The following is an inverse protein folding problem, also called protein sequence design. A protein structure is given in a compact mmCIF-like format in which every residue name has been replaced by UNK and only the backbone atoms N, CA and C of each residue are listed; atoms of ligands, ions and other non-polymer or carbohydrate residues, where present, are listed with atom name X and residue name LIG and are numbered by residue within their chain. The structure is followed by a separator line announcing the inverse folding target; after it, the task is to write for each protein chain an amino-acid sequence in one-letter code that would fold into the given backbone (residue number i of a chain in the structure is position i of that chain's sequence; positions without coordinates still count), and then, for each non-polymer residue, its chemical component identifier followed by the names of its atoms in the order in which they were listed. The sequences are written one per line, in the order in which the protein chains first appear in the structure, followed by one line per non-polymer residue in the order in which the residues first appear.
data_IF_359556610767
#
_entry.id   IF_359556610767
#
_cell.length_a   1.000
_cell.length_b   1.000
_cell.length_c   1.000
_cell.angle_alpha   90.00
_cell.angle_beta   90.00
_cell.angle_gamma   90.00
#
_symmetry.space_group_name_H-M   'P 1'
#
loop_
_entity.id
_entity.type
_entity.pdbx_description
1 polymer ?
#
# COMPACT_ATOMS: atom_id res chain seq x y z
N UNK A 1 -16.32 10.87 2.10
CA UNK A 1 -14.90 12.00 2.41
C UNK A 1 -14.06 12.74 2.11
N UNK A 2 -14.54 12.74 0.11
CA UNK A 2 -13.51 13.33 -0.45
C UNK A 2 -12.99 15.10 0.00
N UNK A 3 -11.84 14.99 -0.29
CA UNK A 3 -10.96 16.11 -0.18
C UNK A 3 -11.23 16.52 1.57
N UNK A 4 -11.51 15.99 1.99
CA UNK A 4 -11.19 16.12 3.54
C UNK A 4 -10.49 15.68 4.10
N UNK A 5 -9.86 16.95 5.30
CA UNK A 5 -8.76 17.20 6.05
C UNK A 5 -9.02 16.26 7.35
N UNK A 6 -8.30 14.75 7.37
CA UNK A 6 -7.65 14.15 8.82
C UNK A 6 -6.29 13.95 8.87
N UNK A 7 -6.15 14.69 8.98
CA UNK A 7 -4.44 15.25 8.77
C UNK A 7 -4.23 14.75 10.85
N UNK A 8 -3.20 14.15 11.28
CA UNK A 8 -3.28 13.19 12.38
C UNK A 8 -4.18 12.77 13.02
N UNK A 9 -5.58 12.35 12.09
CA UNK A 9 -6.73 11.86 12.99
C UNK A 9 -6.14 10.43 13.60
N UNK A 10 -6.70 9.98 14.39
CA UNK A 10 -6.76 9.00 14.97
C UNK A 10 -8.16 8.02 14.21
N UNK A 11 -7.95 7.00 13.32
CA UNK A 11 -8.61 6.54 12.98
C UNK A 11 -8.45 4.96 12.85
N UNK A 12 -7.35 4.41 14.19
CA UNK A 12 -7.12 3.13 14.32
C UNK A 12 -8.51 1.93 14.43
N UNK A 13 -8.40 1.05 13.65
CA UNK A 13 -9.56 0.12 13.92
C UNK A 13 -10.88 0.64 12.95
N UNK A 14 -10.72 1.87 12.52
CA UNK A 14 -11.91 2.17 11.11
C UNK A 14 -12.38 1.33 10.31
N UNK A 15 -13.63 1.42 9.69
CA UNK A 15 -14.12 0.92 8.87
C UNK A 15 -14.61 1.84 7.94
N UNK A 16 -13.71 1.52 6.84
CA UNK A 16 -13.85 2.69 5.70
C UNK A 16 -13.41 2.07 4.46
N UNK A 17 -14.25 0.38 4.31
CA UNK A 17 -14.50 -0.23 3.46
C UNK A 17 -15.49 0.45 2.17
N UNK A 18 -15.03 0.27 0.83
CA UNK A 18 -15.68 1.15 -0.28
C UNK A 18 -16.17 2.76 0.68
N UNK A 19 -15.20 3.45 1.13
CA UNK A 19 -15.32 4.65 1.07
C UNK A 19 -14.75 5.61 0.50
N UNK A 20 -15.22 6.55 -0.47
CA UNK A 20 -14.93 7.99 -0.72
C UNK A 20 -13.96 8.62 0.04
N UNK A 21 -12.71 8.63 -0.45
CA UNK A 21 -11.47 9.24 0.08
C UNK A 21 -10.48 10.23 -0.84
N UNK A 22 -11.13 10.33 -1.95
CA UNK A 22 -10.76 10.89 -3.40
C UNK A 22 -9.81 12.22 -2.93
N UNK A 23 -8.83 12.64 -3.32
CA UNK A 23 -7.75 14.11 -2.17
C UNK A 23 -8.24 14.15 -1.23
N UNK A 24 -8.40 13.25 -0.27
CA UNK A 24 -8.26 12.93 1.48
C UNK A 24 -7.17 13.24 2.15
N UNK A 25 -6.69 13.91 2.52
CA UNK A 25 -5.45 14.44 3.14
C UNK A 25 -5.65 13.88 4.95
N UNK A 26 -4.78 12.59 4.67
CA UNK A 26 -4.64 11.77 5.99
C UNK A 26 -3.13 11.82 6.32
N UNK A 27 -2.14 12.81 6.22
CA UNK A 27 -1.25 13.19 6.72
C UNK A 27 -0.72 13.03 7.99
N UNK A 28 0.16 11.94 8.31
CA UNK A 28 0.47 11.83 9.67
C UNK A 28 -0.63 10.73 10.39
N UNK A 29 -1.94 10.32 9.88
CA UNK A 29 -2.98 9.74 10.24
C UNK A 29 -2.71 8.48 11.04
N UNK A 30 -3.78 7.96 11.99
CA UNK A 30 -3.11 6.88 12.70
C UNK A 30 -4.22 6.28 11.96
N UNK A 31 -4.00 5.33 11.29
CA UNK A 31 -4.73 4.28 10.43
C UNK A 31 -4.64 2.48 10.24
N UNK A 32 -4.13 2.48 11.83
CA UNK A 32 -3.13 1.18 12.11
C UNK A 32 -4.80 -0.22 12.13
N UNK A 33 -4.49 -0.97 11.68
CA UNK A 33 -5.66 -1.95 11.50
C UNK A 33 -6.91 -1.37 11.24
N UNK A 34 -6.89 -0.51 9.98
CA UNK A 34 -7.99 0.53 9.40
C UNK A 34 -8.72 -0.63 8.22
N UNK A 35 -9.84 -0.67 8.14
CA UNK A 35 -10.24 -1.20 6.72
C UNK A 35 -10.82 -0.43 5.54
N UNK A 36 -9.94 -0.72 4.84
CA UNK A 36 -9.76 0.33 3.48
C UNK A 36 -10.63 -0.51 2.26
N UNK A 37 -10.83 -2.14 2.48
CA UNK A 37 -11.42 -2.50 1.16
C UNK A 37 -12.01 -1.94 0.06
N UNK A 38 -11.58 -2.15 -1.62
CA UNK A 38 -12.42 -1.49 -2.17
C UNK A 38 -12.05 0.29 -2.06
N UNK A 39 -11.48 0.95 -1.39
CA UNK A 39 -11.81 2.66 -1.20
C UNK A 39 -11.84 3.09 -2.05
N UNK A 40 -11.96 3.85 -2.88
CA UNK A 40 -11.86 5.17 -3.79
C UNK A 40 -10.77 6.12 -3.11
N UNK A 41 -9.15 6.02 -3.40
CA UNK A 41 -8.27 7.17 -2.37
C UNK A 41 -7.71 8.00 -3.47
N UNK A 42 -7.66 7.87 -4.56
CA UNK A 42 -7.06 8.59 -5.59
C UNK A 42 -6.62 10.07 -5.34
N UNK A 43 -5.43 10.13 -5.72
CA UNK A 43 -4.71 11.43 -5.11
C UNK A 43 -4.83 11.67 -4.07
N UNK A 44 -5.12 10.92 -3.03
CA UNK A 44 -5.05 11.33 -1.92
C UNK A 44 -3.29 11.35 -1.20
N UNK A 45 -3.70 12.47 0.25
CA UNK A 45 -2.42 12.23 0.32
C UNK A 45 -2.26 11.48 1.95
N UNK A 46 -1.35 10.49 2.24
CA UNK A 46 -1.34 9.38 3.18
C UNK A 46 0.32 9.72 3.68
N UNK A 47 0.95 10.84 3.59
CA UNK A 47 2.12 11.21 3.63
C UNK A 47 2.84 10.68 5.44
N UNK A 48 3.75 9.80 5.29
CA UNK A 48 3.64 9.76 6.98
C UNK A 48 2.53 9.24 7.79
N UNK A 49 1.93 8.47 6.92
CA UNK A 49 0.44 8.27 8.08
C UNK A 49 1.02 6.41 8.02
N UNK A 50 0.64 5.95 9.01
CA UNK A 50 0.47 4.82 10.04
C UNK A 50 -0.61 3.50 9.65
N UNK A 51 -0.54 2.76 8.78
CA UNK A 51 -0.90 1.97 7.68
C UNK A 51 -0.69 0.86 8.22
N UNK A 52 -0.13 0.41 8.92
CA UNK A 52 0.19 -0.68 9.53
C UNK A 52 -0.76 -1.63 9.97
N UNK A 53 -0.60 -3.25 9.68
CA UNK A 53 -1.43 -4.27 9.16
C UNK A 53 -3.40 -3.78 8.79
N UNK A 54 -3.27 -2.39 8.01
CA UNK A 54 -4.51 -2.01 7.22
C UNK A 54 -4.93 -2.99 6.47
N UNK A 55 -6.34 -2.96 6.00
CA UNK A 55 -6.67 -3.85 4.99
C UNK A 55 -6.89 -2.91 3.57
N UNK A 56 -5.58 -2.89 2.49
CA UNK A 56 -6.13 -2.42 1.43
C UNK A 56 -6.76 -2.93 -0.13
N UNK A 57 -7.39 -4.56 0.48
CA UNK A 57 -7.49 -5.43 -0.79
C UNK A 57 -8.49 -4.56 -1.83
N UNK A 58 -8.06 -4.45 -2.59
CA UNK A 58 -8.58 -3.93 -3.89
C UNK A 58 -8.67 -2.53 -3.99
N UNK A 59 -8.46 -1.72 -2.72
CA UNK A 59 -8.45 -0.11 -3.03
C UNK A 59 -7.69 0.77 -4.09
N UNK A 60 -8.55 1.86 -4.61
CA UNK A 60 -7.89 2.47 -5.38
C UNK A 60 -6.91 3.66 -4.68
N UNK A 61 -5.39 3.80 -4.93
CA UNK A 61 -4.74 4.42 -4.67
C UNK A 61 -3.61 5.31 -5.36
N UNK A 62 -4.64 5.46 -7.00
CA UNK A 62 -3.95 5.88 -8.21
C UNK A 62 -3.54 7.46 -7.80
N UNK A 63 -2.07 7.81 -8.14
CA UNK A 63 -1.29 8.81 -7.72
C UNK A 63 -1.55 9.52 -6.00
N UNK A 64 -1.93 8.53 -5.15
CA UNK A 64 -1.27 8.53 -3.96
C UNK A 64 -0.21 9.06 -3.51
N UNK A 65 0.12 9.81 -2.36
CA UNK A 65 1.14 10.36 -1.73
C UNK A 65 1.24 9.63 -0.06
N UNK A 66 2.46 8.68 -0.50
CA UNK A 66 2.70 7.54 0.88
C UNK A 66 3.70 8.04 1.07
N UNK A 67 4.80 8.75 0.80
CA UNK A 67 5.90 8.46 1.03
C UNK A 67 6.38 8.91 2.63
N UNK A 68 6.99 7.98 3.41
CA UNK A 68 7.65 7.95 4.34
C UNK A 68 6.47 7.00 5.08
N UNK A 69 5.42 6.65 4.92
CA UNK A 69 3.87 5.88 5.57
C UNK A 69 5.04 4.23 5.95
N UNK A 70 4.28 3.81 6.88
CA UNK A 70 4.40 2.55 7.69
C UNK A 70 2.89 1.87 7.09
N UNK A 71 3.20 0.82 6.25
CA UNK A 71 2.34 -0.19 5.31
C UNK A 71 2.79 -1.69 6.06
N UNK A 72 3.38 -2.04 7.07
CA UNK A 72 4.08 -3.14 7.58
C UNK A 72 3.02 -4.05 7.79
N UNK A 73 2.81 -5.26 7.50
CA UNK A 73 2.02 -6.75 7.47
C UNK A 73 0.57 -6.16 6.75
N UNK A 74 0.66 -4.59 6.08
CA UNK A 74 -0.63 -4.74 5.29
C UNK A 74 -1.28 -5.61 4.10
N UNK A 75 -2.34 -5.41 3.95
CA UNK A 75 -2.88 -6.28 3.00
C UNK A 75 -3.26 -5.81 1.77
N UNK A 76 -2.44 -5.50 0.76
CA UNK A 76 -2.85 -4.81 -0.79
C UNK A 76 -3.05 -5.63 -1.67
N UNK A 77 -3.76 -6.65 -1.39
CA UNK A 77 -3.89 -7.60 -2.48
C UNK A 77 -5.01 -6.70 -3.43
N UNK A 78 -4.24 -6.82 -4.77
CA UNK A 78 -4.89 -6.33 -6.07
C UNK A 78 -5.26 -4.42 -5.86
N UNK A 79 -4.53 -4.31 -5.41
CA UNK A 79 -4.54 -2.47 -5.16
C UNK A 79 -4.23 -1.97 -5.88
N UNK A 80 -4.30 -0.89 -6.80
CA UNK A 80 -3.96 0.09 -7.34
C UNK A 80 -2.96 1.11 -6.93
N UNK A 81 -1.74 1.22 -7.38
CA UNK A 81 -0.91 2.41 -6.66
C UNK A 81 -0.15 2.78 -8.16
N UNK A 82 -1.14 2.61 -9.24
CA UNK A 82 -0.59 3.63 -10.46
C UNK A 82 -0.07 4.58 -10.34
N UNK A 83 1.24 5.27 -10.52
CA UNK A 83 1.56 6.34 -9.96
C UNK A 83 1.89 7.02 -8.70
N UNK A 84 1.59 6.07 -8.37
CA UNK A 84 1.63 6.58 -6.16
C UNK A 84 2.93 7.27 -6.29
N UNK A 85 3.57 7.85 -5.35
CA UNK A 85 4.93 8.46 -4.81
C UNK A 85 5.07 7.13 -3.31
N UNK A 86 5.61 6.82 -3.22
CA UNK A 86 6.56 5.48 -2.37
C UNK A 86 7.47 6.08 -1.38
N UNK A 87 8.01 6.87 -2.14
CA UNK A 87 9.78 6.96 -0.96
C UNK A 87 10.02 6.53 0.20
N UNK A 88 11.23 5.97 0.43
CA UNK A 88 10.79 5.57 1.95
C UNK A 88 9.52 4.42 2.61
N UNK A 89 9.02 4.61 1.47
CA UNK A 89 7.50 3.80 2.18
C UNK A 89 7.70 2.07 2.59
N UNK A 90 7.33 1.73 3.85
CA UNK A 90 7.79 0.23 4.59
C UNK A 90 6.47 -0.61 4.33
N UNK A 91 6.60 -1.35 3.44
CA UNK A 91 5.94 -2.62 3.06
C UNK A 91 6.75 -4.22 3.34
N UNK A 92 7.53 -3.94 4.42
CA UNK A 92 7.67 -5.05 5.09
C UNK A 92 6.77 -6.25 5.78
N UNK A 93 6.49 -7.37 5.51
CA UNK A 93 5.79 -8.04 5.74
C UNK A 93 4.32 -8.23 4.93
N UNK A 94 3.93 -6.91 4.26
CA UNK A 94 2.99 -6.59 3.21
C UNK A 94 2.08 -7.59 2.46
N UNK A 95 1.05 -7.82 1.88
CA UNK A 95 0.68 -8.81 1.10
C UNK A 95 0.45 -7.58 -0.39
N UNK A 96 1.35 -8.03 -1.44
CA UNK A 96 1.37 -7.12 -2.44
C UNK A 96 0.72 -7.83 -3.92
N UNK A 97 0.25 -9.05 -3.46
CA UNK A 97 -0.27 -10.18 -4.59
C UNK A 97 -1.28 -9.33 -5.41
N UNK A 98 -0.74 -9.02 -6.70
CA UNK A 98 -1.66 -8.13 -7.86
C UNK A 98 -1.65 -6.88 -7.80
N UNK A 99 -0.71 -6.22 -7.13
CA UNK A 99 -0.45 -4.66 -6.91
C UNK A 99 -0.29 -4.37 -8.50
N UNK A 100 -1.12 -2.79 -8.79
CA UNK A 100 -0.41 -2.21 -9.87
C UNK A 100 0.36 -1.12 -9.24
N UNK A 101 2.11 -1.33 -9.24
CA UNK A 101 3.15 -0.35 -9.58
C UNK A 101 3.34 0.24 -10.57
N UNK A 102 2.36 0.16 -11.41
CA UNK A 102 3.20 1.04 -13.08
C UNK A 102 3.10 2.54 -12.84
N UNK A 103 4.59 2.86 -13.27
CA UNK A 103 4.85 4.42 -12.60
C UNK A 103 4.59 4.89 -10.89
N UNK A 104 5.20 3.92 -10.32
CA UNK A 104 5.23 4.10 -8.96
C UNK A 104 6.88 4.83 -8.58
N UNK A 105 6.63 5.42 -7.50
CA UNK A 105 7.85 6.39 -7.49
C UNK A 105 8.63 5.37 -5.92
N UNK A 106 9.76 4.15 -6.18
CA UNK A 106 9.50 3.73 -5.30
C UNK A 106 11.26 3.76 -4.31
N UNK A 107 11.77 4.68 -4.41
CA UNK A 107 12.74 5.60 -4.15
C UNK A 107 12.96 5.06 -2.67
N UNK A 108 14.18 4.22 -2.17
CA UNK A 108 14.16 3.97 -0.53
C UNK A 108 13.08 3.25 0.11
N UNK A 109 11.90 2.53 -0.77
CA UNK A 109 10.94 1.97 0.10
C UNK A 109 11.23 0.48 0.64
N UNK A 110 11.09 -0.05 1.65
CA UNK A 110 10.86 -1.12 2.44
C UNK A 110 10.24 -2.66 1.46
N UNK A 111 10.74 -3.39 1.03
CA UNK A 111 10.10 -4.59 1.22
C UNK A 111 10.40 -5.91 1.44
N UNK A 112 11.08 -5.84 2.70
CA UNK A 112 11.82 -7.10 3.62
C UNK A 112 10.32 -7.97 3.50
N UNK A 113 10.63 -9.06 3.01
CA UNK A 113 9.07 -10.30 3.18
C UNK A 113 8.01 -10.00 2.80
N UNK A 114 7.88 -8.97 1.82
CA UNK A 114 6.57 -8.45 1.29
C UNK A 114 6.28 -9.87 0.40
N UNK A 115 5.07 -9.90 0.11
CA UNK A 115 4.40 -11.31 -0.40
C UNK A 115 4.42 -10.65 -2.38
N UNK A 116 5.15 -11.08 -3.20
CA UNK A 116 4.88 -10.19 -4.34
C UNK A 116 4.77 -11.20 -5.47
N UNK A 117 4.07 -11.18 -6.82
CA UNK A 117 4.56 -11.70 -7.69
C UNK A 117 5.45 -11.76 -8.61
N UNK A 118 5.85 -12.59 -9.52
CA UNK A 118 6.98 -12.80 -9.68
C UNK A 118 7.16 -11.43 -10.95
N UNK A 119 6.04 -10.80 -11.38
CA UNK A 119 6.50 -10.25 -12.64
C UNK A 119 6.82 -8.26 -11.84
N UNK A 120 6.13 -8.21 -10.61
CA UNK A 120 6.55 -7.24 -9.59
C UNK A 120 8.47 -7.32 -9.39
N UNK A 121 8.55 -8.67 -9.08
CA UNK A 121 10.41 -8.56 -8.78
C UNK A 121 11.43 -7.51 -9.92
N UNK A 122 10.86 -7.95 -11.20
CA UNK A 122 11.16 -7.02 -12.11
C UNK A 122 11.00 -5.47 -12.29
N UNK A 123 10.38 -4.58 -11.27
CA UNK A 123 10.14 -3.52 -11.18
C UNK A 123 11.14 -3.55 -10.00
N UNK A 124 10.80 -3.82 -8.92
CA UNK A 124 11.48 -3.90 -7.18
C UNK A 124 12.97 -4.23 -7.80
N UNK A 125 13.42 -4.87 -8.67
CA UNK A 125 14.93 -5.80 -8.84
C UNK A 125 15.80 -4.64 -9.30
N UNK A 126 15.31 -3.25 -9.44
CA UNK A 126 16.26 -2.11 -8.98
C UNK A 126 16.99 -1.81 -7.64
N UNK A 127 16.04 -2.01 -6.59
CA UNK A 127 15.83 -1.70 -5.56
C UNK A 127 16.78 -3.07 -4.20
N UNK A 128 17.99 -3.13 -4.24
CA UNK A 128 19.20 -3.63 -3.86
C UNK A 128 18.46 -4.43 -2.26
N UNK A 129 17.69 -5.08 -2.69
CA UNK A 129 16.92 -6.16 -1.39
C UNK A 129 16.65 -7.06 -1.93
N UNK A 130 16.74 -8.03 -1.09
CA UNK A 130 16.38 -9.71 -1.22
C UNK A 130 14.92 -9.88 -1.32
N UNK A 131 14.20 -9.97 -2.42
CA UNK A 131 12.91 -10.33 -2.40
C UNK A 131 13.21 -12.08 -2.21
N UNK A 132 11.85 -12.63 -1.12
CA UNK A 132 12.06 -14.13 -1.00
C UNK A 132 10.92 -14.34 -2.29
N UNK A 133 11.46 -15.41 -2.85
CA UNK A 133 10.69 -15.87 -4.44
C UNK A 133 9.64 -16.79 -3.09
N UNK A 134 8.44 -16.90 -4.20
CA UNK A 134 7.23 -17.98 -3.59
C UNK A 134 8.20 -19.12 -3.26
N UNK A 135 7.47 -20.10 -2.13
CA UNK A 135 7.87 -21.27 -2.21
C UNK A 135 7.82 -22.27 -3.27
N UNK A 136 8.34 -23.18 -3.91
CA UNK A 136 8.38 -24.06 -4.68
C UNK A 136 6.89 -24.75 -4.65
N UNK A 137 6.46 -24.96 -3.62
CA UNK A 137 5.01 -25.62 -3.41
C UNK A 137 3.83 -25.15 -3.41
N UNK A 138 3.62 -24.04 -4.32
CA UNK A 138 2.57 -23.44 -5.06
C UNK A 138 2.19 -23.55 -6.36
N UNK A 139 3.30 -24.23 -7.32
CA UNK A 139 3.14 -24.65 -8.45
C UNK A 139 2.64 -26.14 -8.63
N UNK A 140 1.91 -26.48 -8.19
CA UNK A 140 1.22 -27.94 -8.62
C UNK A 140 0.06 -27.86 -8.30
N UNK A 141 -0.98 -27.48 -9.15
CA UNK A 141 -1.66 -28.64 -10.08
C UNK A 141 -2.80 -27.75 -10.89
N UNK A 142 -3.08 -28.60 -11.81
CA UNK A 142 -3.43 -27.62 -13.12
C UNK A 142 -4.56 -27.03 -13.33
#
# INVERSE_FOLDING_TARGET
MNDSSLQNADLMLANLQGAKLTRANLKHANLQDAKFQAAQMVNGNFQGANLTYANLEGANLANAELSNSRLTGAILRGANLQGAILEKADFENANLAGVNFKGAHLEGANFQGAVTPKEAILILGRIKYKLVPPSPLEEISP
#
